data_IF_077224442661
#
_entry.id   IF_077224442661
#
_cell.length_a   1.000
_cell.length_b   1.000
_cell.length_c   1.000
_cell.angle_alpha   90.00
_cell.angle_beta   90.00
_cell.angle_gamma   90.00
#
_symmetry.space_group_name_H-M   'P 1'
#
loop_
_entity.id
_entity.type
_entity.pdbx_description
1 polymer ?
#
# COMPACT_ATOMS: atom_id res chain seq x y z
N UNK A 1 -46.09 -44.35 45.64
CA UNK A 1 -45.76 -43.03 45.27
C UNK A 1 -45.60 -42.55 43.94
N UNK A 2 -46.18 -42.17 42.88
CA UNK A 2 -45.43 -41.92 41.73
C UNK A 2 -44.36 -40.62 42.11
N UNK A 3 -43.44 -40.64 41.74
CA UNK A 3 -42.37 -39.70 41.59
C UNK A 3 -42.44 -38.85 40.72
N UNK A 4 -42.97 -37.70 40.44
CA UNK A 4 -42.96 -36.85 39.55
C UNK A 4 -41.69 -36.74 38.92
N UNK A 5 -41.26 -37.06 37.68
CA UNK A 5 -39.52 -36.71 36.82
C UNK A 5 -40.10 -35.14 36.65
N UNK A 6 -39.97 -34.45 36.87
CA UNK A 6 -39.47 -32.76 36.54
C UNK A 6 -39.08 -32.77 35.19
N UNK A 7 -39.48 -32.31 34.15
CA UNK A 7 -38.39 -31.93 33.48
C UNK A 7 -38.74 -30.06 33.08
N UNK A 8 -37.14 -30.16 32.90
CA UNK A 8 -36.98 -28.42 32.53
C UNK A 8 -36.24 -28.03 31.68
N UNK A 9 -36.68 -27.40 30.44
CA UNK A 9 -36.22 -27.74 29.07
C UNK A 9 -36.15 -25.77 29.09
N UNK A 10 -34.67 -25.25 29.12
CA UNK A 10 -34.08 -24.01 28.99
C UNK A 10 -33.64 -23.81 27.49
N UNK A 11 -34.34 -22.82 26.37
CA UNK A 11 -34.14 -22.85 25.12
C UNK A 11 -33.23 -21.35 24.88
N UNK A 12 -32.39 -21.01 24.34
CA UNK A 12 -32.11 -19.90 23.98
C UNK A 12 -32.88 -19.04 22.54
N UNK A 13 -32.83 -17.83 22.42
CA UNK A 13 -33.51 -17.12 21.29
C UNK A 13 -32.96 -17.82 19.90
N UNK A 14 -33.89 -17.75 19.41
CA UNK A 14 -33.84 -18.48 17.74
C UNK A 14 -33.30 -17.49 17.03
N UNK A 15 -32.46 -17.20 16.43
CA UNK A 15 -32.05 -15.81 15.27
C UNK A 15 -32.62 -16.86 13.99
N UNK A 16 -33.52 -16.27 13.13
CA UNK A 16 -34.13 -16.38 11.66
C UNK A 16 -33.67 -15.69 10.82
N UNK A 17 -32.36 -15.14 10.37
CA UNK A 17 -31.90 -14.30 9.41
C UNK A 17 -30.18 -13.72 10.11
N UNK A 18 -29.33 -14.02 8.72
CA UNK A 18 -28.10 -13.54 9.09
C UNK A 18 -28.21 -11.97 9.54
N UNK A 19 -27.30 -11.34 10.95
CA UNK A 19 -27.60 -9.93 11.00
C UNK A 19 -26.42 -9.39 10.22
N UNK A 20 -26.60 -8.61 9.08
CA UNK A 20 -25.23 -7.60 8.80
C UNK A 20 -25.18 -6.49 9.13
N UNK A 21 -24.35 -6.45 10.19
CA UNK A 21 -24.02 -5.43 10.46
C UNK A 21 -22.91 -4.43 9.72
N UNK A 22 -22.01 -4.48 8.87
CA UNK A 22 -20.91 -4.33 8.74
C UNK A 22 -20.63 -4.30 6.68
N UNK A 23 -21.51 -4.44 5.98
CA UNK A 23 -21.29 -4.35 4.80
C UNK A 23 -21.28 -2.79 4.18
N UNK A 24 -20.34 -2.01 3.90
CA UNK A 24 -20.27 -1.31 3.74
C UNK A 24 -20.55 -0.76 1.87
N UNK A 25 -21.50 0.07 1.44
CA UNK A 25 -21.58 0.56 0.18
C UNK A 25 -20.77 1.20 -0.59
N UNK A 26 -19.99 1.76 -1.41
CA UNK A 26 -19.30 2.25 -1.71
C UNK A 26 -17.69 2.69 -1.36
N UNK A 27 -17.17 1.79 -1.19
CA UNK A 27 -16.00 1.75 -0.51
C UNK A 27 -15.43 0.84 -1.78
N UNK A 28 -14.40 1.28 -1.93
CA UNK A 28 -13.40 1.41 -3.21
C UNK A 28 -12.76 -0.36 -2.65
N UNK A 29 -12.67 -0.86 -4.32
CA UNK A 29 -11.51 -2.46 -4.45
C UNK A 29 -10.51 -2.02 -4.21
N UNK A 30 -9.71 -2.64 -3.36
CA UNK A 30 -8.04 -2.41 -3.03
C UNK A 30 -7.43 -2.95 -4.09
N UNK A 31 -6.96 -2.43 -4.64
CA UNK A 31 -5.36 -2.96 -5.17
C UNK A 31 -4.01 -3.20 -4.33
N UNK A 32 -3.27 -4.69 -4.35
CA UNK A 32 -2.07 -4.86 -3.68
C UNK A 32 -1.14 -5.08 -4.42
N UNK A 33 -0.43 -5.01 -3.87
CA UNK A 33 0.93 -5.65 -4.77
C UNK A 33 1.51 -6.36 -3.35
N UNK A 34 2.69 -6.80 -3.79
CA UNK A 34 3.36 -8.13 -2.75
C UNK A 34 2.68 -8.62 -1.70
N UNK A 35 2.73 -8.52 -0.29
CA UNK A 35 1.66 -9.28 0.50
C UNK A 35 1.59 -8.63 1.71
N UNK A 36 0.51 -8.50 1.97
CA UNK A 36 -0.50 -7.39 2.89
C UNK A 36 -1.01 -7.91 3.62
N UNK A 37 -1.72 -7.15 4.72
CA UNK A 37 -3.08 -7.38 5.45
C UNK A 37 -4.25 -6.44 4.95
N UNK A 38 -5.60 -7.21 4.59
CA UNK A 38 -6.59 -6.35 4.13
C UNK A 38 -7.57 -6.99 4.99
N UNK A 39 -8.37 -6.18 5.42
CA UNK A 39 -9.81 -6.50 5.39
C UNK A 39 -11.06 -7.02 4.35
N UNK A 40 -11.24 -7.93 4.49
CA UNK A 40 -12.41 -8.44 3.43
C UNK A 40 -13.61 -7.81 3.55
N UNK A 41 -14.13 -7.52 2.59
CA UNK A 41 -15.83 -6.96 2.52
C UNK A 41 -16.54 -8.15 2.12
N UNK A 42 -18.35 -8.26 2.68
CA UNK A 42 -19.53 -8.77 1.95
C UNK A 42 -19.67 -8.48 1.28
N UNK A 43 -19.77 -9.13 -0.09
CA UNK A 43 -20.26 -8.61 -1.15
C UNK A 43 -21.90 -9.37 -1.62
N UNK A 44 -21.70 -10.67 -1.08
CA UNK A 44 -23.04 -11.38 -1.21
C UNK A 44 -23.25 -12.85 -0.15
N UNK A 45 -24.40 -12.61 0.33
CA UNK A 45 -25.13 -13.55 1.43
C UNK A 45 -26.45 -14.49 0.96
N UNK A 46 -26.55 -15.56 1.64
CA UNK A 46 -27.56 -16.35 1.07
C UNK A 46 -28.01 -17.59 2.16
N UNK A 47 -28.60 -18.14 2.11
CA UNK A 47 -28.99 -19.89 2.51
C UNK A 47 -29.02 -19.97 4.19
N UNK A 48 -29.61 -18.95 4.91
CA UNK A 48 -29.43 -19.10 6.22
C UNK A 48 -29.73 -19.89 6.76
N UNK A 49 -29.07 -20.80 7.63
CA UNK A 49 -29.52 -22.17 8.09
C UNK A 49 -29.00 -21.89 9.89
N UNK A 50 -30.54 -22.29 10.62
CA UNK A 50 -30.07 -22.32 11.87
C UNK A 50 -30.45 -24.25 11.86
N UNK A 51 -29.21 -24.20 13.21
CA UNK A 51 -28.99 -25.99 13.54
C UNK A 51 -29.02 -25.48 14.88
N UNK A 52 -30.20 -26.81 15.30
CA UNK A 52 -30.63 -26.57 16.66
C UNK A 52 -29.81 -28.25 17.41
N UNK A 53 -29.13 -27.30 18.73
CA UNK A 53 -28.45 -28.63 19.55
C UNK A 53 -29.26 -28.99 20.87
N UNK A 54 -29.36 -30.01 21.08
CA UNK A 54 -30.18 -30.47 22.04
C UNK A 54 -29.60 -31.14 23.50
N UNK A 55 -28.82 -30.36 24.19
CA UNK A 55 -28.51 -31.22 25.47
C UNK A 55 -29.26 -31.75 26.76
N UNK A 56 -29.01 -32.87 27.13
CA UNK A 56 -30.08 -33.85 28.00
C UNK A 56 -28.59 -33.93 29.18
N UNK A 57 -29.00 -33.32 30.42
CA UNK A 57 -28.46 -33.02 31.76
C UNK A 57 -29.42 -33.87 32.43
N UNK A 58 -28.95 -35.06 33.56
CA UNK A 58 -29.70 -35.54 34.52
C UNK A 58 -28.77 -34.96 35.72
N UNK A 59 -29.58 -34.67 36.56
CA UNK A 59 -28.80 -34.12 37.79
C UNK A 59 -29.73 -34.98 39.13
N UNK A 60 -28.56 -35.95 39.91
CA UNK A 60 -28.88 -37.05 40.21
C UNK A 60 -28.80 -36.46 41.95
N UNK A 61 -30.25 -35.90 42.73
CA UNK A 61 -30.38 -35.83 44.15
C UNK A 61 -30.07 -36.78 45.04
N UNK A 62 -29.49 -36.68 46.40
CA UNK A 62 -29.66 -38.17 47.15
C UNK A 62 -31.32 -37.75 47.49
N UNK A 63 -31.47 -38.53 47.12
CA UNK A 63 -33.28 -38.43 47.73
C UNK A 63 -34.24 -38.97 46.23
N UNK A 64 -34.17 -39.75 45.75
CA UNK A 64 -35.46 -40.43 44.56
C UNK A 64 -36.14 -39.68 43.77
N UNK A 65 -35.53 -38.41 42.88
CA UNK A 65 -36.50 -37.79 42.10
C UNK A 65 -35.02 -36.80 41.38
N UNK A 66 -34.89 -37.54 40.02
CA UNK A 66 -33.88 -36.71 39.18
C UNK A 66 -34.93 -35.45 38.54
N UNK A 67 -33.99 -34.67 38.67
CA UNK A 67 -34.49 -33.42 37.39
C UNK A 67 -33.91 -34.00 36.18
N UNK A 68 -34.85 -34.13 35.43
CA UNK A 68 -34.23 -33.54 33.34
C UNK A 68 -34.34 -32.86 32.92
N UNK A 69 -32.99 -31.85 32.62
CA UNK A 69 -32.73 -30.57 32.04
C UNK A 69 -32.76 -31.05 30.62
N UNK A 70 -32.97 -30.34 29.67
CA UNK A 70 -33.25 -29.60 28.21
C UNK A 70 -32.72 -28.66 27.83
N UNK A 71 -31.26 -28.70 27.67
CA UNK A 71 -30.97 -27.08 26.98
C UNK A 71 -30.97 -27.51 25.87
N UNK A 72 -31.61 -26.07 25.56
CA UNK A 72 -31.69 -26.19 23.42
C UNK A 72 -30.72 -24.84 23.23
N UNK A 73 -29.53 -25.31 22.17
CA UNK A 73 -28.71 -24.00 21.99
C UNK A 73 -29.25 -23.87 20.12
N UNK A 74 -28.36 -23.20 19.66
CA UNK A 74 -28.29 -22.71 18.17
C UNK A 74 -27.17 -22.48 17.67
N UNK A 75 -26.89 -23.09 16.38
CA UNK A 75 -25.23 -22.98 15.66
C UNK A 75 -25.74 -22.26 14.35
N UNK A 76 -25.08 -21.19 13.62
CA UNK A 76 -26.20 -20.34 12.33
C UNK A 76 -24.74 -20.88 11.44
N UNK A 77 -25.21 -20.92 10.15
CA UNK A 77 -24.66 -21.06 8.78
C UNK A 77 -25.21 -20.29 7.69
N UNK A 78 -24.42 -19.71 6.98
CA UNK A 78 -24.69 -19.05 5.23
C UNK A 78 -23.85 -19.12 4.55
N UNK A 79 -24.06 -18.89 3.34
CA UNK A 79 -23.71 -18.85 1.89
C UNK A 79 -23.24 -17.53 2.12
N UNK A 80 -21.90 -17.42 2.33
CA UNK A 80 -21.42 -15.68 1.96
C UNK A 80 -20.25 -16.06 0.86
N UNK A 81 -19.90 -14.43 0.30
CA UNK A 81 -18.96 -13.88 -0.50
C UNK A 81 -18.27 -12.86 0.20
N UNK A 82 -16.78 -12.60 0.32
CA UNK A 82 -15.74 -11.57 1.21
C UNK A 82 -15.35 -11.28 -0.30
N UNK A 83 -15.36 -10.43 -0.27
CA UNK A 83 -14.49 -9.36 -1.66
C UNK A 83 -12.94 -9.05 -0.88
N UNK A 84 -11.79 -9.29 -1.44
CA UNK A 84 -10.55 -9.03 -1.07
C UNK A 84 -10.03 -7.79 -1.86
N UNK A 85 -9.72 -8.15 -3.37
CA UNK A 85 -8.77 -6.76 -3.80
C UNK A 85 -9.30 -7.32 -5.45
N UNK A 86 -8.62 -5.83 -6.31
CA UNK A 86 -8.96 -6.17 -7.42
C UNK A 86 -8.16 -6.58 -8.23
N UNK A 87 -8.40 -7.67 -9.05
CA UNK A 87 -7.41 -8.39 -10.42
C UNK A 87 -7.01 -9.67 -9.59
N UNK A 88 -6.44 -10.79 -10.29
CA UNK A 88 -5.65 -11.64 -9.84
C UNK A 88 -4.44 -11.70 -8.65
N UNK A 89 -4.80 -12.19 -7.39
CA UNK A 89 -4.24 -12.67 -6.63
C UNK A 89 -3.38 -13.96 -6.55
N UNK A 90 -2.11 -14.21 -5.80
CA UNK A 90 -1.12 -15.57 -5.97
C UNK A 90 -1.89 -16.33 -4.85
N UNK A 91 -2.65 -15.79 -3.76
CA UNK A 91 -3.04 -16.39 -2.78
C UNK A 91 -3.39 -15.92 -1.13
N UNK A 92 -3.54 -16.38 -0.49
CA UNK A 92 -3.95 -15.75 0.48
C UNK A 92 -3.62 -16.71 1.98
N UNK A 93 -2.20 -16.41 2.68
CA UNK A 93 -1.75 -16.54 3.50
C UNK A 93 -2.88 -16.39 4.75
N UNK A 94 -1.98 -16.25 6.23
CA UNK A 94 -2.54 -15.71 6.96
C UNK A 94 -4.07 -15.38 7.43
N UNK A 95 -5.06 -15.57 8.51
CA UNK A 95 -6.39 -15.24 8.49
C UNK A 95 -6.09 -14.67 9.54
N UNK A 96 -6.52 -13.70 10.10
CA UNK A 96 -6.91 -13.57 11.12
C UNK A 96 -8.76 -12.98 11.57
N UNK A 97 -8.87 -13.77 12.52
CA UNK A 97 -10.63 -13.73 12.36
C UNK A 97 -10.73 -13.24 14.31
N UNK A 98 -11.35 -12.27 14.55
CA UNK A 98 -11.31 -11.90 15.50
C UNK A 98 -10.09 -11.18 16.55
N UNK A 99 -9.44 -12.46 17.34
CA UNK A 99 -8.84 -12.64 18.13
C UNK A 99 -7.47 -14.15 17.88
N UNK A 100 -8.49 -14.84 16.56
CA UNK A 100 -7.92 -15.83 16.12
C UNK A 100 -7.19 -16.19 14.53
N UNK A 101 -5.91 -16.57 14.73
CA UNK A 101 -5.19 -17.34 13.86
C UNK A 101 -5.64 -18.45 12.93
N UNK A 102 -5.51 -18.44 11.48
CA UNK A 102 -5.05 -19.26 10.81
C UNK A 102 -4.33 -19.22 9.73
N UNK A 103 -4.35 -20.50 9.02
CA UNK A 103 -2.92 -20.86 7.96
C UNK A 103 -3.67 -20.43 6.57
N UNK A 104 -4.74 -21.00 6.26
CA UNK A 104 -5.40 -21.47 5.25
C UNK A 104 -7.50 -21.07 5.52
N UNK A 105 -7.60 -20.58 4.29
CA UNK A 105 -9.05 -20.80 4.02
C UNK A 105 -10.10 -22.00 4.49
N UNK A 106 -9.27 -22.75 4.60
CA UNK A 106 -10.04 -24.32 4.37
C UNK A 106 -10.49 -24.28 5.64
N UNK A 107 -9.37 -24.05 6.58
CA UNK A 107 -9.99 -24.06 7.97
C UNK A 107 -11.25 -23.34 8.81
N UNK A 108 -11.61 -22.41 7.60
CA UNK A 108 -12.74 -21.33 7.97
C UNK A 108 -13.95 -21.67 7.38
N UNK A 109 -13.85 -23.01 6.09
CA UNK A 109 -14.64 -23.59 5.32
C UNK A 109 -14.92 -22.37 3.77
N UNK A 110 -13.80 -21.66 3.95
CA UNK A 110 -13.65 -20.64 2.50
C UNK A 110 -12.61 -21.16 1.21
N UNK A 111 -13.38 -20.44 0.76
CA UNK A 111 -12.42 -21.06 -0.87
C UNK A 111 -12.45 -19.54 -1.43
N UNK A 112 -11.06 -19.75 -1.98
CA UNK A 112 -10.15 -18.62 -2.55
C UNK A 112 -10.66 -18.64 -4.16
N UNK A 113 -11.52 -17.50 -4.33
CA UNK A 113 -11.42 -17.18 -5.90
C UNK A 113 -10.76 -16.34 -6.86
N UNK A 114 -9.49 -16.41 -7.12
CA UNK A 114 -8.46 -16.08 -7.36
C UNK A 114 -8.04 -14.83 -8.20
N UNK A 115 -9.53 -13.91 -8.59
CA UNK A 115 -9.64 -12.89 -9.45
C UNK A 115 -9.61 -12.50 -10.72
N UNK A 116 -8.67 -13.51 -11.80
CA UNK A 116 -8.63 -13.66 -13.23
C UNK A 116 -9.57 -12.96 -13.76
N UNK A 117 -9.31 -12.63 -14.81
CA UNK A 117 -10.17 -12.29 -15.75
C UNK A 117 -10.92 -13.31 -16.09
N UNK A 118 -12.52 -13.50 -16.33
CA UNK A 118 -13.00 -14.74 -17.03
C UNK A 118 -13.49 -15.83 -15.47
N UNK A 119 -13.14 -15.20 -14.58
CA UNK A 119 -13.04 -16.41 -13.45
C UNK A 119 -14.46 -17.03 -13.71
N UNK A 120 -14.64 -18.30 -13.30
CA UNK A 120 -15.50 -19.33 -13.41
C UNK A 120 -16.87 -18.66 -12.38
N UNK A 121 -18.24 -18.97 -12.50
CA UNK A 121 -18.57 -18.59 -11.41
C UNK A 121 -18.46 -19.78 -10.29
N UNK A 122 -19.07 -19.26 -9.34
CA UNK A 122 -18.93 -19.89 -8.05
C UNK A 122 -20.08 -21.29 -7.99
N UNK A 123 -19.70 -22.51 -7.82
CA UNK A 123 -20.65 -23.42 -8.63
C UNK A 123 -21.87 -23.39 -7.68
N UNK A 124 -21.91 -23.03 -6.25
CA UNK A 124 -23.22 -22.83 -5.25
C UNK A 124 -24.09 -22.07 -5.71
N UNK A 125 -23.71 -21.02 -6.65
CA UNK A 125 -24.82 -19.99 -7.13
C UNK A 125 -25.25 -20.46 -8.73
N UNK A 126 -24.71 -21.51 -9.32
CA UNK A 126 -25.22 -22.14 -10.42
C UNK A 126 -26.51 -23.21 -10.16
N UNK A 127 -26.92 -23.34 -8.59
CA UNK A 127 -28.28 -24.12 -8.19
C UNK A 127 -28.94 -23.66 -8.80
N UNK A 128 -30.25 -24.28 -8.82
CA UNK A 128 -31.59 -23.87 -9.24
C UNK A 128 -32.07 -22.31 -8.53
N UNK A 129 -31.97 -22.79 -6.99
CA UNK A 129 -32.12 -21.79 -6.24
C UNK A 129 -32.04 -19.84 -6.22
N UNK A 130 -30.88 -19.80 -7.07
CA UNK A 130 -29.62 -18.86 -7.02
C UNK A 130 -30.01 -18.01 -8.30
N UNK A 131 -30.99 -18.70 -9.73
CA UNK A 131 -30.89 -18.90 -10.68
C UNK A 131 -31.33 -16.93 -10.83
N UNK A 132 -30.55 -16.23 -11.53
CA UNK A 132 -30.39 -14.85 -11.71
C UNK A 132 -29.37 -14.18 -10.84
N UNK A 133 -28.88 -14.68 -9.94
CA UNK A 133 -27.62 -14.19 -8.67
C UNK A 133 -26.13 -14.43 -9.16
N UNK A 134 -26.56 -15.42 -9.77
CA UNK A 134 -25.03 -15.82 -10.11
C UNK A 134 -24.42 -15.06 -10.98
N UNK A 135 -23.25 -14.02 -10.15
CA UNK A 135 -22.19 -13.11 -10.97
C UNK A 135 -20.31 -13.64 -11.01
N UNK A 136 -20.18 -13.44 -12.18
CA UNK A 136 -18.42 -14.14 -11.96
C UNK A 136 -17.97 -13.41 -11.33
N UNK A 137 -18.13 -11.94 -10.86
CA UNK A 137 -17.07 -11.09 -10.20
C UNK A 137 -15.66 -10.84 -10.60
N UNK A 138 -15.78 -10.95 -12.36
CA UNK A 138 -14.10 -11.16 -13.23
C UNK A 138 -13.51 -9.96 -12.58
N UNK A 139 -12.25 -10.08 -12.79
CA UNK A 139 -11.39 -9.26 -12.06
C UNK A 139 -11.44 -8.72 -10.58
N UNK A 140 -12.46 -9.59 -9.68
CA UNK A 140 -12.30 -9.41 -8.20
C UNK A 140 -11.69 -10.17 -7.84
N UNK A 141 -10.65 -10.64 -6.98
CA UNK A 141 -10.17 -12.12 -6.03
C UNK A 141 -11.44 -11.79 -4.76
N UNK A 142 -12.14 -12.64 -4.64
CA UNK A 142 -13.27 -13.39 -3.05
C UNK A 142 -12.93 -14.27 -2.33
N UNK A 143 -13.26 -14.45 -1.06
CA UNK A 143 -13.48 -16.18 -0.65
C UNK A 143 -14.69 -16.32 -0.63
N UNK A 144 -15.53 -17.42 -1.10
CA UNK A 144 -16.81 -17.90 -0.59
C UNK A 144 -16.87 -18.83 0.01
N UNK A 145 -17.76 -19.58 0.69
CA UNK A 145 -18.47 -20.82 1.30
C UNK A 145 -19.91 -20.70 1.48
N UNK A 146 -20.39 -22.13 1.36
CA UNK A 146 -21.50 -22.25 0.97
C UNK A 146 -22.35 -22.57 2.33
N UNK A 147 -21.26 -22.72 3.29
CA UNK A 147 -21.68 -23.00 4.70
C UNK A 147 -20.94 -22.50 5.45
N UNK A 148 -20.94 -21.39 5.63
CA UNK A 148 -19.90 -20.05 6.44
C UNK A 148 -20.71 -20.14 7.96
N UNK A 149 -19.42 -20.33 8.98
CA UNK A 149 -19.89 -20.46 10.04
C UNK A 149 -19.75 -19.03 10.88
N UNK A 150 -21.22 -18.70 11.52
CA UNK A 150 -21.65 -17.55 12.06
C UNK A 150 -21.68 -17.41 13.62
N UNK A 151 -21.39 -16.29 14.13
CA UNK A 151 -21.23 -15.85 15.45
C UNK A 151 -23.02 -16.74 16.15
N UNK A 152 -22.73 -16.87 17.34
CA UNK A 152 -23.56 -17.04 18.43
C UNK A 152 -24.98 -16.24 18.13
N UNK A 153 -24.74 -14.92 18.02
CA UNK A 153 -25.58 -13.52 17.13
C UNK A 153 -25.88 -14.01 15.99
N UNK A 154 -25.67 -14.79 15.24
CA UNK A 154 -25.61 -15.05 13.88
C UNK A 154 -25.08 -13.68 13.12
N UNK A 155 -24.03 -13.18 13.32
CA UNK A 155 -23.53 -12.38 12.58
C UNK A 155 -22.05 -12.94 11.75
N UNK A 156 -21.41 -12.24 10.89
CA UNK A 156 -20.05 -12.56 10.25
C UNK A 156 -18.63 -12.29 10.83
N UNK A 157 -17.74 -12.84 11.08
CA UNK A 157 -17.03 -12.25 11.95
C UNK A 157 -16.40 -11.42 12.10
N UNK A 158 -15.22 -10.60 12.24
CA UNK A 158 -14.41 -9.60 11.59
C UNK A 158 -13.10 -10.52 11.53
N UNK A 159 -12.93 -10.32 10.13
CA UNK A 159 -12.04 -11.07 8.39
C UNK A 159 -11.05 -9.84 8.61
N UNK A 160 -9.45 -10.06 8.67
CA UNK A 160 -8.39 -9.57 7.87
C UNK A 160 -7.80 -11.27 6.93
N UNK A 161 -7.03 -10.65 6.43
CA UNK A 161 -6.60 -11.61 5.69
C UNK A 161 -5.18 -10.95 5.20
N UNK A 162 -3.95 -11.48 5.13
CA UNK A 162 -2.98 -11.75 4.13
C UNK A 162 -2.89 -12.03 2.96
N UNK A 163 -2.95 -10.73 2.08
CA UNK A 163 -3.69 -11.57 0.54
C UNK A 163 -1.94 -11.51 -0.02
N UNK A 164 -1.62 -12.19 -0.74
CA UNK A 164 -0.89 -13.16 -1.69
C UNK A 164 -0.76 -11.89 -2.61
N UNK A 165 -0.73 -10.82 -3.25
CA UNK A 165 -1.11 -9.61 -4.23
C UNK A 165 -0.18 -9.93 -5.53
N UNK A 166 -0.20 -8.88 -6.47
CA UNK A 166 0.19 -8.22 -7.32
C UNK A 166 1.93 -8.64 -7.12
N UNK A 167 2.42 -9.22 -8.29
CA UNK A 167 4.07 -8.61 -8.56
C UNK A 167 5.55 -8.82 -7.14
N UNK A 168 4.88 -10.16 -6.30
CA UNK A 168 5.80 -10.82 -5.60
C UNK A 168 6.96 -11.05 -6.46
N UNK A 169 8.69 -10.71 -5.63
CA UNK A 169 9.62 -10.43 -6.53
C UNK A 169 10.00 -12.70 -6.71
N UNK A 170 9.67 -12.91 -5.68
CA UNK A 170 10.29 -14.33 -5.30
C UNK A 170 9.83 -15.06 -4.33
N UNK A 171 9.95 -16.08 -3.94
CA UNK A 171 9.61 -17.30 -2.87
C UNK A 171 10.19 -16.41 -1.87
N UNK A 172 11.05 -15.98 -1.78
CA UNK A 172 11.72 -15.68 -0.47
C UNK A 172 11.40 -14.04 -0.18
N UNK A 173 10.97 -13.18 -0.98
CA UNK A 173 10.98 -11.96 -1.29
C UNK A 173 9.55 -11.68 -1.68
N UNK A 174 8.33 -11.75 -0.93
CA UNK A 174 6.78 -11.74 -1.09
C UNK A 174 6.62 -10.48 -1.56
N UNK A 175 7.28 -9.09 -1.37
CA UNK A 175 7.17 -7.86 -1.43
C UNK A 175 7.25 -7.47 -3.02
N UNK A 176 6.87 -6.69 -3.70
CA UNK A 176 7.34 -6.37 -5.03
C UNK A 176 8.18 -5.18 -5.48
N UNK A 177 9.10 -5.32 -6.47
CA UNK A 177 9.86 -4.53 -7.23
C UNK A 177 9.27 -2.98 -7.30
N UNK A 178 9.48 -2.31 -6.90
CA UNK A 178 8.58 -0.86 -6.88
C UNK A 178 8.85 -0.52 -8.59
N UNK A 179 9.53 -0.62 -9.12
CA UNK A 179 9.27 -0.63 -11.25
C UNK A 179 8.08 -0.87 -11.23
N UNK A 180 7.60 -2.04 -11.06
CA UNK A 180 6.27 -3.31 -11.50
C UNK A 180 4.97 -2.29 -10.87
N UNK A 181 4.66 -2.04 -9.72
CA UNK A 181 3.89 -1.05 -9.02
C UNK A 181 3.77 0.25 -9.92
N UNK A 182 4.89 1.07 -10.20
CA UNK A 182 4.69 2.11 -11.11
C UNK A 182 4.25 2.65 -11.66
N UNK A 183 4.69 0.78 -12.84
CA UNK A 183 4.24 0.73 -14.45
C UNK A 183 3.10 0.69 -14.16
N UNK A 184 2.19 -0.43 -13.59
CA UNK A 184 1.10 -1.04 -13.16
C UNK A 184 0.33 0.94 -13.24
N UNK A 185 0.62 1.09 -11.72
CA UNK A 185 -0.28 2.65 -11.01
C UNK A 185 -0.28 3.28 -12.65
N UNK A 186 0.91 3.99 -13.28
CA UNK A 186 0.71 4.48 -14.99
C UNK A 186 -0.17 4.14 -15.96
N UNK A 187 -0.05 2.73 -16.51
CA UNK A 187 -0.21 2.01 -17.68
C UNK A 187 -1.82 0.97 -17.35
N UNK A 188 -2.56 0.74 -16.32
CA UNK A 188 -3.32 0.39 -16.13
C UNK A 188 -4.35 0.89 -16.40
N UNK A 189 -5.07 0.31 -17.33
CA UNK A 189 -6.67 0.90 -18.16
C UNK A 189 -7.81 0.66 -17.29
N UNK A 190 -7.93 -0.38 -15.89
CA UNK A 190 -8.79 -0.07 -15.10
C UNK A 190 -8.83 1.01 -13.85
N UNK A 191 -7.66 0.50 -13.22
CA UNK A 191 -7.53 1.98 -11.90
C UNK A 191 -6.28 2.44 -12.11
N UNK A 192 -5.41 2.12 -12.82
CA UNK A 192 -4.19 3.00 -13.26
C UNK A 192 -4.69 4.37 -13.47
N UNK A 193 -3.46 5.35 -14.22
CA UNK A 193 -3.97 6.74 -15.20
C UNK A 193 -4.08 6.45 -16.31
N UNK A 194 -3.38 5.37 -17.35
CA UNK A 194 -3.64 5.13 -18.29
C UNK A 194 -2.59 6.18 -19.10
N UNK A 195 -1.65 6.42 -18.49
CA UNK A 195 -0.21 6.87 -19.29
C UNK A 195 0.13 5.93 -20.73
N UNK A 196 0.27 6.70 -21.43
CA UNK A 196 1.01 5.89 -22.83
C UNK A 196 2.43 5.53 -22.57
N UNK A 197 2.33 4.28 -22.77
CA UNK A 197 3.62 3.37 -22.93
C UNK A 197 4.59 3.60 -23.56
N UNK A 198 4.50 4.13 -24.96
CA UNK A 198 5.73 4.76 -24.97
C UNK A 198 6.28 5.82 -24.71
N UNK A 199 5.18 6.98 -23.58
CA UNK A 199 6.23 8.18 -23.19
C UNK A 199 6.83 7.92 -21.93
N UNK A 200 6.93 6.03 -21.54
CA UNK A 200 7.76 5.86 -20.56
C UNK A 200 9.23 5.73 -20.46
N UNK A 201 9.96 6.10 -19.95
CA UNK A 201 11.41 6.16 -20.64
C UNK A 201 12.42 4.64 -20.05
N UNK A 202 13.57 4.48 -19.89
CA UNK A 202 14.10 3.50 -19.54
C UNK A 202 13.90 3.22 -18.24
N UNK A 203 13.45 1.93 -17.25
CA UNK A 203 13.09 2.13 -16.14
C UNK A 203 13.93 1.27 -15.41
N UNK A 204 14.81 0.05 -16.32
CA UNK A 204 15.76 -1.14 -15.67
C UNK A 204 16.83 -0.51 -14.84
N UNK A 205 17.12 0.65 -15.31
CA UNK A 205 18.30 1.36 -14.09
C UNK A 205 17.52 1.86 -12.64
N UNK A 206 16.05 2.09 -12.60
CA UNK A 206 15.13 1.97 -11.02
C UNK A 206 15.14 0.84 -10.44
N UNK A 207 14.82 -0.25 -10.96
CA UNK A 207 14.54 -2.14 -11.17
C UNK A 207 15.70 -1.72 -10.02
N UNK A 208 17.05 -2.12 -11.24
CA UNK A 208 18.22 -3.04 -10.79
C UNK A 208 18.89 -2.16 -9.71
N UNK A 209 18.87 -0.56 -8.93
CA UNK A 209 18.81 -0.06 -8.25
C UNK A 209 17.87 -0.40 -6.90
N UNK A 210 16.45 -0.69 -7.06
CA UNK A 210 15.71 -1.19 -5.87
C UNK A 210 16.03 -2.54 -5.80
N UNK A 211 16.42 -3.06 -6.32
CA UNK A 211 16.57 -4.75 -6.22
C UNK A 211 18.19 -5.15 -5.66
N UNK A 212 19.28 -3.86 -6.49
CA UNK A 212 20.69 -4.29 -5.54
C UNK A 212 20.79 -3.46 -4.16
N UNK A 213 19.96 -2.41 -4.26
CA UNK A 213 19.91 -2.48 -2.72
C UNK A 213 18.71 -2.76 -1.52
N UNK A 214 17.74 -3.80 -2.28
CA UNK A 214 17.16 -4.67 -1.30
C UNK A 214 15.95 -3.35 -1.05
N UNK A 215 15.03 -3.06 -1.87
CA UNK A 215 14.14 -2.33 -1.29
C UNK A 215 12.89 -3.08 -2.19
N UNK A 216 11.86 -3.48 -1.41
CA UNK A 216 10.97 -3.64 -1.88
C UNK A 216 9.46 -3.74 -1.05
N UNK A 217 8.71 -3.49 -1.83
CA UNK A 217 7.37 -3.01 -1.03
C UNK A 217 5.88 -3.91 -1.49
N UNK A 218 5.06 -3.53 -0.39
CA UNK A 218 3.53 -4.28 -0.58
C UNK A 218 2.72 -3.52 -0.49
N UNK A 219 2.17 -2.22 -0.79
CA UNK A 219 1.15 -1.57 -0.72
C UNK A 219 0.55 -1.65 -1.23
N UNK A 220 -0.90 -1.73 -0.04
CA UNK A 220 -2.72 -1.50 -0.16
C UNK A 220 -3.10 -0.13 -0.93
N UNK A 221 -3.76 -0.33 -1.87
CA UNK A 221 -3.86 0.96 -2.28
C UNK A 221 -5.63 0.19 -1.81
N UNK A 222 -6.00 1.01 -0.62
CA UNK A 222 -7.38 0.91 0.51
C UNK A 222 -8.42 1.66 -0.48
N UNK A 223 -8.15 3.10 -0.61
CA UNK A 223 -8.95 4.05 -0.66
C UNK A 223 -8.48 5.08 -2.40
N UNK A 224 -9.40 5.83 -2.53
CA UNK A 224 -8.94 6.69 -4.30
C UNK A 224 -8.39 7.41 -3.53
N UNK A 225 -7.51 7.43 -4.15
CA UNK A 225 -6.12 8.37 -4.14
C UNK A 225 -5.66 9.40 -5.52
N UNK A 226 -4.90 10.24 -5.74
CA UNK A 226 -3.80 10.75 -6.97
C UNK A 226 -3.05 9.43 -7.00
N UNK A 227 -2.99 9.05 -8.69
CA UNK A 227 -1.92 8.09 -9.16
C UNK A 227 -0.22 8.82 -8.81
N UNK A 228 -0.83 10.22 -8.82
CA UNK A 228 0.93 11.14 -8.64
C UNK A 228 1.53 11.60 -7.26
N UNK A 229 0.67 10.88 -6.44
CA UNK A 229 0.47 11.11 -4.65
C UNK A 229 1.28 9.72 -4.41
N UNK A 230 0.59 8.27 -5.00
CA UNK A 230 0.58 7.74 -4.82
C UNK A 230 2.20 6.97 -5.33
N UNK A 231 2.57 7.38 -6.75
CA UNK A 231 3.64 7.21 -7.15
C UNK A 231 5.12 8.43 -6.63
N UNK A 232 4.40 9.40 -6.02
CA UNK A 232 5.61 9.79 -5.23
C UNK A 232 5.87 9.21 -4.09
N UNK A 233 4.86 8.96 -3.24
CA UNK A 233 5.00 7.93 -1.79
C UNK A 233 6.27 7.10 -2.27
N UNK A 234 5.93 6.55 -3.36
CA UNK A 234 7.04 5.13 -3.46
C UNK A 234 7.95 5.25 -4.25
N UNK A 235 8.08 6.87 -4.77
CA UNK A 235 9.62 7.60 -5.12
C UNK A 235 10.47 8.27 -3.94
N UNK A 236 9.70 8.40 -2.85
CA UNK A 236 10.26 8.48 -1.32
C UNK A 236 10.96 7.64 -0.42
N UNK A 237 9.99 6.32 -0.91
CA UNK A 237 10.40 5.44 -0.39
C UNK A 237 11.31 4.58 -1.08
N UNK A 238 11.87 4.76 -2.23
CA UNK A 238 12.90 4.12 -2.84
C UNK A 238 13.85 4.99 -3.20
N UNK A 239 14.29 5.93 -2.55
CA UNK A 239 14.99 7.17 -3.10
C UNK A 239 14.89 7.74 -3.97
N UNK A 240 14.08 7.97 -4.61
CA UNK A 240 14.37 8.04 -6.30
C UNK A 240 13.20 9.67 -6.29
N UNK A 241 13.74 9.75 -7.96
CA UNK A 241 13.08 11.37 -8.66
C UNK A 241 12.40 11.01 -9.86
N UNK A 242 11.09 11.06 -10.43
CA UNK A 242 10.61 10.70 -11.38
C UNK A 242 10.78 12.38 -12.37
N UNK A 243 11.99 12.18 -13.42
CA UNK A 243 12.02 13.10 -14.34
C UNK A 243 11.19 12.88 -15.76
N UNK A 244 10.48 14.16 -16.11
CA UNK A 244 9.65 14.47 -17.52
C UNK A 244 10.61 14.71 -18.68
N UNK A 245 11.36 14.34 -19.20
CA UNK A 245 12.69 14.68 -20.00
C UNK A 245 12.61 14.31 -21.78
N UNK A 246 12.67 14.85 -22.86
CA UNK A 246 12.97 14.29 -23.89
C UNK A 246 11.06 13.52 -24.54
N UNK A 247 9.99 13.89 -24.03
CA UNK A 247 8.96 13.52 -23.86
C UNK A 247 8.53 12.30 -23.09
N UNK A 248 9.44 11.81 -22.34
CA UNK A 248 9.75 10.32 -21.77
C UNK A 248 9.44 11.24 -19.97
N UNK A 249 8.35 9.83 -19.28
CA UNK A 249 8.94 9.91 -17.67
C UNK A 249 10.30 8.76 -17.51
N UNK A 250 10.90 9.16 -17.13
CA UNK A 250 12.50 8.65 -16.15
C UNK A 250 12.11 8.64 -14.92
N UNK A 251 13.08 7.56 -14.69
CA UNK A 251 12.69 7.54 -13.24
C UNK A 251 14.60 7.45 -12.87
N UNK A 252 14.69 8.67 -11.99
CA UNK A 252 15.99 8.09 -11.54
C UNK A 252 16.29 8.42 -10.18
N UNK A 253 17.00 6.87 -9.56
CA UNK A 253 17.50 6.85 -8.26
C UNK A 253 18.31 7.94 -7.87
N UNK A 254 18.78 8.48 -6.77
CA UNK A 254 19.58 9.30 -6.01
C UNK A 254 20.43 8.25 -5.76
N UNK A 255 20.80 7.19 -5.98
CA UNK A 255 22.12 6.53 -5.22
C UNK A 255 23.49 6.99 -5.87
N UNK A 256 24.77 7.13 -5.21
CA UNK A 256 26.21 7.33 -5.12
C UNK A 256 26.78 6.12 -5.12
N UNK A 257 26.55 5.46 -4.47
CA UNK A 257 26.94 4.18 -4.66
C UNK A 257 26.64 3.20 -5.23
N UNK A 258 27.42 2.05 -5.83
CA UNK A 258 27.44 1.34 -6.65
C UNK A 258 26.61 -0.29 -5.55
N UNK A 259 26.13 -0.56 -5.52
CA UNK A 259 25.77 -1.59 -5.42
C UNK A 259 25.16 -2.93 -6.38
N UNK A 260 25.30 -4.36 -5.65
CA UNK A 260 24.71 -5.71 -6.29
C UNK A 260 24.26 -6.50 -5.08
N UNK A 261 22.96 -7.02 -5.84
CA UNK A 261 22.00 -7.65 -4.73
C UNK A 261 20.56 -8.25 -5.46
N UNK A 262 19.87 -9.00 -4.96
CA UNK A 262 18.73 -9.80 -5.10
C UNK A 262 18.90 -10.01 -6.64
N UNK A 263 19.93 -10.43 -7.29
CA UNK A 263 20.06 -10.68 -8.93
C UNK A 263 20.29 -9.47 -10.02
N UNK A 264 20.53 -8.15 -9.28
CA UNK A 264 20.29 -6.88 -9.73
C UNK A 264 21.91 -6.38 -9.43
N UNK A 265 22.66 -5.68 -10.53
CA UNK A 265 23.61 -4.57 -10.24
C UNK A 265 23.17 -3.32 -10.29
N UNK A 266 23.57 -2.28 -9.70
CA UNK A 266 23.49 -0.93 -10.03
C UNK A 266 24.50 -0.23 -10.14
N UNK A 267 24.74 0.42 -10.82
CA UNK A 267 25.93 1.17 -11.20
C UNK A 267 25.57 2.60 -10.88
N UNK A 268 26.30 3.43 -10.30
CA UNK A 268 25.49 4.94 -9.62
C UNK A 268 26.94 5.28 -11.06
N UNK A 269 26.00 6.72 -11.37
CA UNK A 269 26.96 7.54 -12.74
C UNK A 269 26.97 9.31 -11.99
N UNK A 270 27.60 9.00 -11.10
CA UNK A 270 28.28 10.12 -10.12
C UNK A 270 28.80 11.55 -11.38
N UNK A 271 29.08 11.32 -12.83
CA UNK A 271 29.76 11.87 -14.18
C UNK A 271 29.05 13.38 -14.04
N UNK A 272 29.84 14.74 -13.55
CA UNK A 272 29.44 15.91 -14.34
C UNK A 272 29.43 15.68 -15.50
N UNK A 273 28.19 16.53 -15.73
CA UNK A 273 27.92 16.51 -17.28
C UNK A 273 28.84 17.75 -18.03
N UNK A 274 29.14 18.92 -16.81
CA UNK A 274 29.70 20.18 -17.22
C UNK A 274 30.39 20.56 -15.68
N UNK A 275 31.59 20.91 -16.13
CA UNK A 275 32.21 22.11 -15.15
C UNK A 275 32.19 23.44 -15.38
N UNK A 276 30.80 24.17 -14.61
CA UNK A 276 30.47 25.52 -14.68
C UNK A 276 31.38 26.47 -13.50
N UNK A 277 31.70 27.33 -14.20
CA UNK A 277 32.15 28.28 -13.87
C UNK A 277 31.76 29.77 -14.37
N UNK A 278 32.23 30.68 -13.27
CA UNK A 278 32.04 31.92 -14.00
C UNK A 278 31.38 33.05 -14.84
N UNK A 279 32.04 32.38 -15.96
CA UNK A 279 32.38 32.72 -17.72
C UNK A 279 31.36 31.84 -18.41
N UNK A 280 29.96 30.93 -17.70
CA UNK A 280 28.74 30.01 -17.68
C UNK A 280 27.63 30.66 -17.38
N UNK A 281 27.92 31.63 -16.65
CA UNK A 281 26.63 31.86 -16.07
C UNK A 281 26.50 33.28 -16.55
N UNK A 282 24.86 33.42 -16.90
CA UNK A 282 24.44 34.80 -17.45
C UNK A 282 23.82 35.66 -16.32
N UNK A 283 24.35 36.70 -15.98
CA UNK A 283 23.78 37.43 -15.66
C UNK A 283 23.39 38.63 -16.16
N UNK A 284 22.47 39.10 -15.10
CA UNK A 284 21.58 40.36 -15.71
C UNK A 284 21.84 41.63 -14.66
N UNK A 285 22.34 42.59 -14.48
CA UNK A 285 22.19 43.58 -14.54
C UNK A 285 23.91 42.95 -13.16
N UNK A 286 24.08 43.80 -12.01
CA UNK A 286 25.26 43.88 -11.26
C UNK A 286 24.74 42.70 -9.64
N UNK A 287 24.08 41.96 -10.07
CA UNK A 287 23.48 40.68 -9.57
C UNK A 287 24.69 39.14 -9.70
N UNK A 288 24.95 38.42 -8.16
CA UNK A 288 25.65 37.60 -8.56
C UNK A 288 25.62 36.27 -9.12
N UNK A 289 25.95 35.81 -10.33
CA UNK A 289 25.58 34.85 -10.94
C UNK A 289 25.14 33.37 -10.71
N UNK A 290 25.55 33.37 -9.53
CA UNK A 290 25.30 32.47 -8.74
C UNK A 290 24.61 32.21 -7.40
N UNK A 291 23.26 31.89 -6.67
CA UNK A 291 22.76 32.86 -5.58
C UNK A 291 22.39 31.20 -4.70
N UNK A 292 23.04 31.33 -3.40
CA UNK A 292 23.43 30.16 -2.73
C UNK A 292 21.85 30.70 -1.63
N UNK A 293 21.47 29.11 -1.71
CA UNK A 293 20.66 29.19 -0.23
C UNK A 293 20.84 27.95 0.91
N UNK A 294 21.19 28.01 1.23
CA UNK A 294 21.70 27.24 2.85
C UNK A 294 20.56 26.99 3.65
N UNK A 295 20.38 26.08 4.18
CA UNK A 295 18.91 26.10 5.35
C UNK A 295 19.89 25.88 6.63
N UNK A 296 19.94 26.69 7.06
CA UNK A 296 20.23 26.94 8.33
C UNK A 296 20.79 25.38 9.61
N UNK A 297 21.65 24.77 9.74
CA UNK A 297 21.99 23.69 10.99
C UNK A 297 20.51 23.46 11.89
N UNK A 298 20.13 24.28 12.08
CA UNK A 298 19.16 24.47 13.49
C UNK A 298 17.62 23.58 12.48
N UNK A 299 17.55 23.94 10.86
CA UNK A 299 16.94 23.15 10.23
C UNK A 299 17.17 22.12 10.00
N UNK A 300 18.39 21.18 10.36
CA UNK A 300 18.34 20.03 9.69
C UNK A 300 17.99 18.93 11.05
N UNK A 301 17.29 18.15 10.78
CA UNK A 301 16.79 17.07 11.86
C UNK A 301 18.05 15.58 11.50
N UNK A 302 18.53 15.36 12.89
CA UNK A 302 19.09 14.77 12.88
C UNK A 302 18.53 13.03 13.93
N UNK A 303 16.91 13.27 13.74
CA UNK A 303 16.76 11.91 14.04
C UNK A 303 15.20 11.55 12.66
N UNK A 304 15.43 10.72 12.44
CA UNK A 304 14.48 10.10 11.48
C UNK A 304 13.57 8.97 11.64
N UNK A 305 12.25 9.16 12.18
CA UNK A 305 11.10 7.64 12.19
C UNK A 305 10.53 7.21 11.51
N UNK A 306 10.28 6.35 11.07
CA UNK A 306 9.32 5.58 9.82
C UNK A 306 8.74 4.86 10.53
N UNK A 307 7.40 4.93 9.86
CA UNK A 307 6.40 4.09 10.55
C UNK A 307 6.08 3.23 9.33
N UNK A 308 6.04 1.75 9.81
CA UNK A 308 5.78 0.83 8.77
C UNK A 308 5.31 -0.39 9.33
N UNK A 309 5.03 -1.35 8.75
CA UNK A 309 3.62 -2.49 8.98
C UNK A 309 4.27 -3.82 9.34
N UNK A 310 4.79 -4.01 10.25
CA UNK A 310 5.91 -5.11 10.34
C UNK A 310 5.17 -6.92 10.15
N UNK A 311 5.40 -7.08 9.35
CA UNK A 311 5.23 -8.42 8.55
C UNK A 311 4.91 -9.62 9.61
N UNK A 312 6.14 -9.55 10.50
CA UNK A 312 6.64 -10.75 10.82
C UNK A 312 5.31 -10.30 12.34
N UNK A 313 5.26 -9.38 12.64
CA UNK A 313 4.42 -9.00 14.20
C UNK A 313 2.52 -8.22 13.42
N UNK A 314 2.16 -9.28 12.31
CA UNK A 314 0.99 -9.47 12.15
C UNK A 314 0.75 -8.16 12.10
N UNK A 315 1.42 -7.41 11.63
CA UNK A 315 1.33 -6.10 10.59
C UNK A 315 1.10 -5.04 11.71
N UNK A 316 1.17 -4.87 12.49
CA UNK A 316 0.93 -4.06 13.93
C UNK A 316 2.13 -2.98 13.11
N UNK A 317 1.86 -2.25 13.38
CA UNK A 317 2.65 -0.74 13.44
C UNK A 317 3.76 -0.84 14.02
N UNK A 318 4.78 -0.55 13.53
CA UNK A 318 6.13 -0.13 14.02
C UNK A 318 7.07 1.03 13.85
N UNK A 319 7.92 1.06 14.12
CA UNK A 319 8.79 1.92 13.92
C UNK A 319 10.17 2.08 14.01
N UNK A 320 10.63 2.52 12.67
CA UNK A 320 12.17 2.36 12.67
C UNK A 320 13.04 3.56 12.57
N UNK A 321 13.85 3.87 13.60
CA UNK A 321 14.53 4.90 13.82
C UNK A 321 15.95 5.11 13.36
N UNK A 322 16.41 6.17 12.39
CA UNK A 322 17.64 6.43 12.23
C UNK A 322 17.85 7.80 12.91
N UNK A 323 19.26 7.92 13.87
CA UNK A 323 19.75 9.03 14.59
C UNK A 323 21.12 8.81 14.22
N UNK A 324 22.07 10.46 14.15
CA UNK A 324 23.22 10.95 13.83
C UNK A 324 23.71 11.36 15.19
N UNK A 325 24.24 10.22 15.85
CA UNK A 325 24.41 11.11 17.67
C UNK A 325 25.71 11.45 17.69
N UNK A 326 26.60 11.54 16.51
CA UNK A 326 27.79 12.89 16.36
C UNK A 326 27.34 14.40 16.36
N UNK A 327 26.01 14.37 15.54
CA UNK A 327 25.48 15.71 15.40
C UNK A 327 24.37 16.18 16.58
N UNK A 328 24.06 14.74 17.11
CA UNK A 328 22.95 15.20 18.25
C UNK A 328 24.07 15.57 19.55
N UNK A 329 24.96 15.19 19.75
CA UNK A 329 25.86 15.67 20.35
C UNK A 329 26.52 16.97 20.72
N UNK A 330 26.62 17.68 19.42
CA UNK A 330 27.32 18.73 18.80
C UNK A 330 25.99 19.91 18.94
N UNK A 331 24.95 19.81 18.55
CA UNK A 331 23.63 20.43 18.64
C UNK A 331 22.25 20.49 18.98
N UNK A 332 22.32 18.86 19.84
CA UNK A 332 21.05 18.73 20.61
C UNK A 332 20.15 17.89 20.00
N UNK A 333 19.09 17.14 20.15
CA UNK A 333 17.72 16.34 20.01
C UNK A 333 17.23 17.23 18.78
N UNK A 334 16.78 16.80 17.24
CA UNK A 334 16.49 17.53 16.34
C UNK A 334 15.83 16.46 15.66
N UNK A 335 14.58 16.20 16.10
CA UNK A 335 13.46 15.26 15.50
C UNK A 335 12.48 15.77 14.66
N UNK A 336 12.15 14.38 13.13
CA UNK A 336 11.50 15.16 12.15
C UNK A 336 10.02 14.48 13.33
N UNK A 337 9.16 14.78 12.60
CA UNK A 337 7.82 13.90 12.80
C UNK A 337 7.85 12.44 12.21
N UNK A 338 7.25 11.76 12.52
CA UNK A 338 7.16 10.32 12.31
C UNK A 338 6.73 10.42 10.67
N UNK A 339 7.02 9.43 9.41
CA UNK A 339 6.95 9.89 8.27
C UNK A 339 5.50 8.51 7.77
N UNK A 340 5.22 7.80 7.76
CA UNK A 340 4.38 7.39 7.38
C UNK A 340 4.40 6.49 5.86
N UNK A 341 4.96 5.05 6.08
CA UNK A 341 4.98 4.37 5.05
C UNK A 341 5.08 2.92 5.13
N UNK A 342 3.62 2.88 4.99
CA UNK A 342 2.83 1.46 4.88
C UNK A 342 2.71 0.67 4.06
N UNK A 343 3.52 0.88 3.18
CA UNK A 343 4.08 0.24 1.74
C UNK A 343 5.69 -0.73 2.07
N UNK A 344 5.65 -0.25 3.35
CA UNK A 344 7.36 -0.81 3.85
C UNK A 344 6.66 -2.37 4.56
N UNK A 345 7.02 -3.62 4.49
CA UNK A 345 6.72 -4.58 5.67
C UNK A 345 7.50 -5.52 6.26
N UNK A 346 8.69 -5.16 5.81
CA UNK A 346 10.43 -5.63 6.25
C UNK A 346 10.98 -4.34 7.01
N UNK A 347 10.87 -5.12 8.32
CA UNK A 347 12.23 -4.42 9.16
C UNK A 347 13.11 -3.94 8.31
N UNK A 348 14.23 -4.22 7.92
CA UNK A 348 15.47 -4.14 7.25
C UNK A 348 15.38 -3.07 6.26
N UNK A 349 14.11 -3.32 5.64
CA UNK A 349 13.84 -1.76 4.11
C UNK A 349 13.40 -0.81 5.21
N UNK A 350 12.65 -0.70 5.90
CA UNK A 350 12.30 0.49 7.05
C UNK A 350 13.68 1.02 7.67
N UNK A 351 14.16 0.51 8.17
CA UNK A 351 15.67 0.52 8.92
C UNK A 351 16.65 1.46 7.52
N UNK A 352 16.55 0.61 6.59
CA UNK A 352 17.69 1.28 4.92
C UNK A 352 16.71 2.37 4.63
N UNK A 353 15.35 2.50 4.24
CA UNK A 353 15.19 4.02 3.97
C UNK A 353 15.04 5.15 5.36
N UNK A 354 14.46 5.12 6.52
CA UNK A 354 14.81 5.74 7.65
C UNK A 354 16.53 6.25 7.44
N UNK A 355 17.56 5.78 7.25
CA UNK A 355 18.85 5.91 7.19
C UNK A 355 19.31 7.04 5.97
N UNK A 356 18.19 6.72 4.98
CA UNK A 356 18.34 7.06 4.07
C UNK A 356 17.65 8.70 3.78
N UNK A 357 17.13 8.91 4.58
CA UNK A 357 16.13 10.08 4.82
C UNK A 357 17.16 10.71 5.67
N UNK A 358 17.81 10.60 6.22
CA UNK A 358 18.18 11.02 7.50
C UNK A 358 19.87 11.87 6.96
N UNK A 359 20.14 10.88 6.20
CA UNK A 359 21.51 11.44 5.21
C UNK A 359 21.00 12.72 4.79
N UNK A 360 19.91 12.32 3.33
CA UNK A 360 19.90 13.14 2.96
C UNK A 360 19.14 14.95 3.81
N UNK A 361 18.10 14.53 5.08
CA UNK A 361 17.92 15.70 5.79
C UNK A 361 19.35 16.75 5.86
N UNK A 362 20.26 15.58 6.37
CA UNK A 362 21.42 16.29 7.22
C UNK A 362 22.57 16.79 5.66
N UNK A 363 22.90 16.64 4.97
CA UNK A 363 23.45 16.38 4.22
C UNK A 363 23.23 17.64 2.75
N UNK A 364 21.94 16.99 2.25
CA UNK A 364 21.40 18.01 1.15
C UNK A 364 21.04 19.48 1.53
N UNK A 365 21.46 20.26 1.75
CA UNK A 365 21.22 21.79 2.44
C UNK A 365 21.31 22.85 1.78
N UNK A 366 22.20 22.80 0.63
CA UNK A 366 22.50 23.93 -0.78
C UNK A 366 21.85 23.51 -1.63
N UNK A 367 20.96 24.83 -1.72
CA UNK A 367 20.44 24.85 -3.53
C UNK A 367 20.93 25.95 -4.15
N UNK A 368 21.41 25.62 -5.38
CA UNK A 368 21.91 26.70 -5.97
C UNK A 368 21.24 27.57 -6.97
N UNK A 369 20.68 28.71 -7.28
CA UNK A 369 20.38 28.77 -8.50
C UNK A 369 21.35 30.10 -9.35
N UNK A 370 21.65 29.62 -10.83
CA UNK A 370 21.99 30.46 -11.76
C UNK A 370 21.39 30.18 -13.05
N UNK A 371 21.91 30.89 -14.00
CA UNK A 371 21.33 31.37 -15.26
C UNK A 371 22.43 30.52 -16.64
N UNK A 372 21.86 29.85 -17.32
CA UNK A 372 23.07 29.28 -18.34
C UNK A 372 22.60 29.88 -20.19
N UNK A 373 23.50 29.62 -20.45
CA UNK A 373 23.50 29.98 -22.02
C UNK A 373 22.75 28.65 -22.72
N UNK A 374 22.14 28.86 -24.16
CA UNK A 374 22.18 27.84 -25.04
C UNK A 374 23.10 26.96 -25.06
N UNK A 375 23.93 26.69 -24.84
CA UNK A 375 25.33 26.03 -25.38
C UNK A 375 25.11 24.45 -24.17
N UNK A 376 24.50 24.69 -23.08
CA UNK A 376 23.80 23.59 -22.01
C UNK A 376 22.51 23.11 -22.30
N UNK A 377 21.95 23.36 -23.14
CA UNK A 377 20.41 22.99 -23.65
C UNK A 377 20.14 21.70 -23.48
N UNK A 378 21.35 20.64 -23.32
CA UNK A 378 21.35 19.01 -23.12
C UNK A 378 20.85 18.72 -21.93
N UNK A 379 21.46 19.79 -20.82
CA UNK A 379 20.68 19.62 -19.47
C UNK A 379 19.41 19.25 -18.65
N UNK A 380 19.73 18.10 -18.40
CA UNK A 380 17.91 17.79 -17.74
C UNK A 380 18.18 17.43 -16.41
N UNK A 381 16.92 17.91 -15.98
CA UNK A 381 16.61 17.23 -14.12
C UNK A 381 17.53 15.96 -13.84
N UNK A 382 18.22 16.31 -12.96
CA UNK A 382 18.67 15.32 -12.20
C UNK A 382 20.00 15.05 -12.79
N UNK A 383 20.64 15.79 -13.78
CA UNK A 383 22.11 15.58 -14.46
C UNK A 383 23.09 16.11 -13.09
N UNK A 384 24.41 15.86 -12.93
CA UNK A 384 25.44 16.50 -11.95
C UNK A 384 25.99 17.70 -13.05
N UNK A 385 26.14 18.15 -11.90
CA UNK A 385 27.14 20.01 -12.86
C UNK A 385 28.10 20.06 -11.73
N UNK A 386 29.62 20.36 -11.42
CA UNK A 386 30.31 20.52 -10.89
C UNK A 386 30.14 22.50 -11.30
N UNK A 387 30.14 22.93 -9.71
CA UNK A 387 30.19 24.47 -10.11
C UNK A 387 31.46 24.91 -9.34
N UNK A 388 32.02 26.05 -9.73
CA UNK A 388 33.50 26.80 -9.37
C UNK A 388 33.07 28.15 -9.41
N UNK A 389 33.05 28.62 -8.20
CA UNK A 389 32.48 29.98 -7.93
C UNK A 389 33.69 30.50 -6.70
N UNK A 390 34.72 31.61 -6.87
CA UNK A 390 35.52 32.09 -5.96
C UNK A 390 34.91 33.04 -4.48
N UNK A 391 33.65 33.65 -4.84
CA UNK A 391 32.96 33.96 -4.76
C UNK A 391 31.93 33.34 -3.04
N UNK A 392 31.58 32.35 -3.79
CA UNK A 392 31.05 31.41 -2.42
C UNK A 392 32.01 30.28 -1.61
N UNK A 393 33.55 30.37 -2.42
CA UNK A 393 34.24 29.19 -1.93
C UNK A 393 33.70 27.40 -2.44
N UNK A 394 32.97 27.79 -3.67
CA UNK A 394 33.02 26.75 -4.41
C UNK A 394 34.40 26.18 -5.36
N UNK A 395 34.29 25.29 -5.25
CA UNK A 395 35.40 24.43 -6.39
C UNK A 395 35.06 23.13 -6.37
N UNK A 396 34.32 22.51 -7.37
CA UNK A 396 33.97 21.91 -8.56
C UNK A 396 33.75 20.96 -7.51
N UNK A 397 32.25 21.92 -7.27
CA UNK A 397 31.14 21.25 -6.19
C UNK A 397 30.33 20.96 -6.88
N UNK A 398 29.88 18.91 -6.77
CA UNK A 398 29.12 18.58 -7.26
C UNK A 398 27.87 19.06 -6.84
N UNK A 399 26.70 19.18 -7.69
CA UNK A 399 25.35 19.52 -7.76
C UNK A 399 24.00 19.05 -8.63
N UNK A 400 23.05 18.22 -8.26
CA UNK A 400 22.15 17.73 -9.09
C UNK A 400 20.98 18.70 -9.66
N UNK A 401 21.00 18.85 -10.83
CA UNK A 401 20.25 19.51 -10.88
C UNK A 401 18.55 18.94 -10.70
N UNK A 402 17.70 20.35 -9.71
CA UNK A 402 16.50 20.05 -9.15
C UNK A 402 15.46 19.82 -10.23
N UNK A 403 15.64 21.02 -11.24
CA UNK A 403 14.67 21.58 -12.39
C UNK A 403 15.53 22.07 -13.30
N UNK A 404 14.94 22.48 -14.67
CA UNK A 404 14.83 23.62 -15.00
C UNK A 404 14.10 24.02 -16.30
N UNK A 405 13.84 25.56 -16.43
CA UNK A 405 13.13 26.08 -16.76
C UNK A 405 14.11 27.02 -18.49
N UNK A 406 13.41 26.89 -19.87
CA UNK A 406 13.68 27.03 -21.12
C UNK A 406 13.26 28.46 -21.04
N UNK A 407 13.82 29.60 -21.93
CA UNK A 407 13.39 30.79 -22.05
C UNK A 407 13.39 31.15 -23.69
N UNK A 408 13.36 32.58 -24.21
CA UNK A 408 13.59 32.37 -25.47
C UNK A 408 15.11 33.54 -25.24
N UNK A 409 16.02 33.66 -23.69
CA UNK A 409 16.51 34.01 -24.04
C UNK A 409 17.57 33.37 -22.87
N UNK A 410 17.65 32.24 -22.53
CA UNK A 410 18.00 30.84 -22.24
C UNK A 410 18.08 30.13 -20.94
N UNK A 411 18.54 29.48 -20.02
CA UNK A 411 17.78 28.41 -19.83
C UNK A 411 18.22 28.29 -18.11
N UNK A 412 17.26 28.08 -17.22
CA UNK A 412 17.06 28.67 -15.71
C UNK A 412 17.00 27.21 -15.33
N UNK A 413 17.52 26.79 -13.89
CA UNK A 413 17.31 25.93 -13.19
C UNK A 413 16.71 26.74 -11.86
N UNK A 414 15.69 26.66 -11.87
CA UNK A 414 14.60 27.42 -10.78
C UNK A 414 14.39 26.71 -9.59
N UNK A 415 14.23 27.70 -8.09
CA UNK A 415 14.11 27.35 -6.82
C UNK A 415 12.58 26.88 -6.92
N UNK A 416 11.89 25.93 -6.53
CA UNK A 416 10.88 25.20 -5.80
C UNK A 416 10.36 26.68 -4.38
N UNK A 417 9.14 26.98 -4.39
CA UNK A 417 8.57 27.29 -3.19
C UNK A 417 8.29 26.44 -2.09
N UNK A 418 8.20 25.52 -2.51
CA UNK A 418 7.67 24.13 -1.26
C UNK A 418 8.43 23.07 -1.51
N UNK A 419 8.78 22.50 -0.28
CA UNK A 419 9.85 20.57 -0.37
C UNK A 419 9.47 19.77 -0.79
N UNK A 420 8.46 19.64 -2.02
CA UNK A 420 7.69 18.47 -2.33
C UNK A 420 7.72 18.44 -3.98
N UNK A 421 7.89 17.27 -3.89
CA UNK A 421 8.66 16.31 -5.54
C UNK A 421 7.72 17.52 -6.54
N UNK A 422 8.26 18.67 -7.14
CA UNK A 422 7.16 18.51 -8.27
C UNK A 422 7.04 18.48 -9.54
N UNK A 423 6.11 17.42 -10.01
CA UNK A 423 6.09 17.05 -10.78
C UNK A 423 5.84 17.94 -11.69
N UNK A 424 6.15 18.58 -13.03
CA UNK A 424 6.03 19.15 -13.95
C UNK A 424 4.49 18.78 -14.45
N UNK A 425 3.18 19.56 -14.06
CA UNK A 425 1.76 19.07 -14.37
C UNK A 425 2.04 19.05 -15.31
N UNK A 426 1.77 18.10 -16.06
CA UNK A 426 1.34 17.03 -17.05
C UNK A 426 -0.18 17.42 -16.69
N UNK A 427 -0.64 18.81 -17.47
CA UNK A 427 -1.82 18.74 -17.48
C UNK A 427 -3.42 17.73 -17.26
N UNK A 428 -2.94 16.66 -17.87
CA UNK A 428 -3.41 15.06 -18.26
C UNK A 428 -3.06 13.94 -17.35
N UNK A 429 -2.62 14.42 -16.22
CA UNK A 429 -2.74 12.88 -15.09
C UNK A 429 -4.10 12.71 -14.90
N UNK A 430 -5.05 11.86 -15.09
CA UNK A 430 -6.46 11.29 -14.81
C UNK A 430 -5.99 11.19 -13.62
N UNK A 431 -7.23 10.89 -12.74
CA UNK A 431 -7.73 10.66 -11.41
C UNK A 431 -7.21 8.87 -11.86
N UNK A 432 -6.69 8.52 -10.71
CA UNK A 432 -6.93 6.81 -10.20
C UNK A 432 -8.27 6.30 -9.85
N UNK A 433 -8.76 5.98 -11.05
CA UNK A 433 -10.30 5.17 -10.45
C UNK A 433 -10.36 3.81 -9.77
N UNK A 434 -10.60 3.40 -8.49
CA UNK A 434 -10.68 2.19 -8.09
C UNK A 434 -12.20 2.02 -8.43
N UNK A 435 -12.26 0.74 -8.77
CA UNK A 435 -13.73 0.47 -9.16
C UNK A 435 -14.32 0.40 -7.27
N UNK A 436 -15.77 0.43 -7.26
CA UNK A 436 -16.30 0.11 -5.82
C UNK A 436 -17.34 -0.46 -6.12
N UNK A 437 -17.24 -1.20 -4.87
CA UNK A 437 -18.23 -2.41 -4.48
C UNK A 437 -19.29 -1.54 -4.46
N UNK A 438 -20.07 -2.74 -5.44
CA UNK A 438 -22.06 -2.50 -5.58
C UNK A 438 -22.27 -4.41 -4.93
N UNK A 439 -22.70 -4.29 -4.04
CA UNK A 439 -23.73 -5.29 -3.55
C UNK A 439 -24.98 -5.74 -4.19
N UNK A 440 -24.93 -6.76 -4.67
CA UNK A 440 -25.81 -7.17 -5.43
C UNK A 440 -27.11 -7.36 -5.11
N UNK A 441 -27.47 -7.81 -3.62
CA UNK A 441 -28.73 -7.90 -2.83
C UNK A 441 -28.41 -6.47 -2.31
N UNK A 442 -29.82 -6.28 -2.35
CA UNK A 442 -30.43 -4.95 -1.72
C UNK A 442 -30.63 -5.15 -0.45
N UNK A 443 -29.90 -4.39 0.53
CA UNK A 443 -30.35 -4.09 1.85
C UNK A 443 -31.80 -3.51 2.23
N UNK A 444 -32.89 -4.45 1.84
CA UNK A 444 -34.16 -4.26 2.18
C UNK A 444 -34.10 -4.73 3.46
N UNK A 445 -34.46 -3.75 4.27
CA UNK A 445 -34.76 -4.06 5.84
C UNK A 445 -35.70 -4.98 5.77
N UNK A 446 -36.04 -6.38 6.37
CA UNK A 446 -36.73 -7.06 6.71
C UNK A 446 -38.04 -6.33 7.82
N UNK A 447 -39.07 -6.09 7.12
CA UNK A 447 -40.26 -5.56 7.74
C UNK A 447 -40.67 -7.04 8.65
N UNK A 448 -41.34 -6.86 9.98
CA UNK A 448 -41.93 -8.29 10.65
C UNK A 448 -43.32 -7.84 9.76
N UNK A 449 -43.15 -9.57 9.77
CA UNK A 449 -44.44 -9.36 9.16
C UNK A 449 -45.35 -10.14 10.64
N UNK A 450 -45.98 -9.45 11.64
CA UNK A 450 -46.58 -9.98 12.59
C UNK A 450 -47.64 -10.86 11.80
N UNK A 451 -48.37 -11.99 11.89
CA UNK A 451 -49.71 -12.20 11.97
C UNK A 451 -50.59 -11.23 13.25
#
# INVERSE_FOLDING_TARGET
>A
MGGKSSTVTSAEERILSLQVQRSSQGLTLPVIYGRTRVAGNLIWYGDFVTIEHKAVTRQGGKGGGGVKQVGISYTYEAAVMLALCEGEIQGVGRIWRDKEKFDSPAQLRLTLMRGGDEQPLWTHLQQAKHQGQALNYSGTAYLCSPNYELTKSAQIYQHNFEVIGKSGYSGNIPDANPREIVLDLLTNQRYGCGFPSQNIGDTDRYSNYCRAVGIFLSPAYTEQGEAQRNISELLEQTNSAAVFSQGRLKIIPYGDGSHSGNGAVYVADNKAAYDLTDDDFIVSGAQDPVKAGRKTNADAFNQIQVEYLDRDNDYNVAIAEAKDQANIEQYGLRPKDAVRMHGICDAKVAQKVAQQLLQRALYVRNEYEFKLGWKYCLLEPMDIVTLTDAGLGLNKRPSALRKSKKTEKGFYPSRPKTARPVFIPCRNIRRSRLRVIRPTTTFRRATPMCR
#
